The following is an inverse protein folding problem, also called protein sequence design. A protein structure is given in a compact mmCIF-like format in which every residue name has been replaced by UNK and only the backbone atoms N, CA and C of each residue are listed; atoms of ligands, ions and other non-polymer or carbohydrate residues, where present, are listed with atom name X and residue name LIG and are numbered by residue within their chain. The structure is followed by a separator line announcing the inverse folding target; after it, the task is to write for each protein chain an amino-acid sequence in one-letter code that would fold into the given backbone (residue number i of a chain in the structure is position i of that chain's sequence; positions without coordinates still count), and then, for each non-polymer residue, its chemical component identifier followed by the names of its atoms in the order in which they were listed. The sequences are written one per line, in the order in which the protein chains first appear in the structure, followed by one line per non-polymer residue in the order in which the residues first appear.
data_IF_209614750798
#
_entry.id   IF_209614750798
#
_cell.length_a   1.000
_cell.length_b   1.000
_cell.length_c   1.000
_cell.angle_alpha   90.00
_cell.angle_beta   90.00
_cell.angle_gamma   90.00
#
_symmetry.space_group_name_H-M   'P 1'
#
loop_
_entity.id
_entity.type
_entity.pdbx_description
1 polymer ?
#
# COMPACT_ATOMS: atom_id res chain seq x y z
N UNK A 1 2.52 14.71 6.04
CA UNK A 1 2.64 13.42 5.34
C UNK A 1 1.84 13.97 4.01
N UNK A 2 0.50 14.13 4.06
CA UNK A 2 -0.13 14.49 3.03
C UNK A 2 0.42 14.91 1.49
N UNK A 3 1.26 16.08 2.14
CA UNK A 3 2.17 17.03 0.95
C UNK A 3 2.85 16.04 0.55
N UNK A 4 4.21 15.46 0.88
CA UNK A 4 4.79 14.52 0.72
C UNK A 4 4.40 13.35 -0.64
N UNK A 5 3.57 12.86 0.31
CA UNK A 5 3.12 11.77 -0.58
C UNK A 5 2.31 12.44 -1.95
N UNK A 6 1.63 13.31 -2.07
CA UNK A 6 1.68 13.81 -3.24
C UNK A 6 2.59 14.14 -4.65
N UNK A 7 3.53 14.95 -3.80
CA UNK A 7 4.61 15.54 -4.66
C UNK A 7 5.61 13.64 -4.87
N UNK A 8 5.21 12.37 -4.15
CA UNK A 8 5.79 10.87 -4.47
C UNK A 8 5.86 10.65 -5.82
N UNK A 9 7.24 10.60 -6.91
CA UNK A 9 6.85 9.85 -7.94
C UNK A 9 7.13 8.14 -7.80
N UNK A 10 6.75 7.58 -6.92
CA UNK A 10 6.24 5.91 -6.05
C UNK A 10 5.74 6.52 -4.19
N UNK A 11 4.75 5.87 -4.45
CA UNK A 11 4.16 5.60 -3.26
C UNK A 11 3.62 4.04 -2.67
N UNK A 12 4.27 3.17 -1.71
CA UNK A 12 4.09 2.26 -1.16
C UNK A 12 3.82 2.65 0.34
N UNK A 13 2.17 2.30 0.26
CA UNK A 13 1.60 2.22 1.80
C UNK A 13 1.24 1.03 2.21
N UNK A 14 1.73 0.42 2.98
CA UNK A 14 1.57 -0.67 3.87
C UNK A 14 1.45 -0.62 5.72
N UNK A 15 0.10 0.04 5.52
CA UNK A 15 -0.09 0.11 7.13
C UNK A 15 -1.12 1.31 7.48
N UNK A 16 -1.99 1.00 8.59
CA UNK A 16 -3.43 2.10 8.73
C UNK A 16 -1.92 3.34 10.04
N UNK A 17 -2.49 4.77 9.96
CA UNK A 17 -1.74 5.72 10.73
C UNK A 17 -2.41 5.39 11.99
N UNK A 18 -3.07 4.38 12.29
CA UNK A 18 -4.20 4.40 13.86
C UNK A 18 -4.97 3.29 13.51
N UNK A 19 -5.65 3.10 15.24
CA UNK A 19 -6.84 2.51 15.04
C UNK A 19 -8.06 3.44 14.38
N UNK A 20 -8.00 3.01 12.88
CA UNK A 20 -9.19 3.73 11.91
C UNK A 20 -10.36 3.13 12.20
N UNK A 21 -10.46 1.84 12.46
CA UNK A 21 -11.86 1.29 12.87
C UNK A 21 -12.59 2.07 14.02
N UNK A 22 -11.89 3.10 15.12
CA UNK A 22 -12.66 3.61 15.95
C UNK A 22 -12.77 4.63 15.31
N UNK A 23 -13.71 5.87 14.89
CA UNK A 23 -14.02 6.60 14.07
C UNK A 23 -12.83 8.32 14.95
N UNK A 24 -12.95 8.16 16.51
CA UNK A 24 -12.10 9.10 16.69
C UNK A 24 -10.64 9.33 17.12
N UNK A 25 -10.14 7.84 16.00
CA UNK A 25 -8.66 7.92 16.07
C UNK A 25 -8.52 7.59 13.68
N UNK A 26 -9.54 7.29 13.37
CA UNK A 26 -9.67 7.09 12.05
C UNK A 26 -8.93 8.51 11.06
N UNK A 27 -9.11 10.18 11.10
CA UNK A 27 -8.83 10.96 10.60
C UNK A 27 -7.53 10.75 9.75
N UNK A 28 -6.39 10.45 10.64
CA UNK A 28 -5.17 10.44 9.92
C UNK A 28 -5.11 9.07 8.69
N UNK A 29 -5.67 8.03 8.90
CA UNK A 29 -5.40 7.00 8.31
C UNK A 29 -6.44 7.61 7.11
N UNK A 30 -7.61 7.79 6.80
CA UNK A 30 -8.45 8.53 5.84
C UNK A 30 -7.62 9.22 4.73
N UNK A 31 -6.85 10.89 6.07
CA UNK A 31 -6.11 11.59 5.28
C UNK A 31 -4.91 11.25 4.55
N UNK A 32 -4.60 10.10 5.26
CA UNK A 32 -3.25 9.06 4.09
C UNK A 32 -4.02 8.74 2.57
N UNK A 33 -4.65 7.89 3.26
CA UNK A 33 -5.50 7.22 1.87
C UNK A 33 -6.10 7.72 0.99
N UNK A 34 -6.72 9.27 1.18
CA UNK A 34 -6.93 10.22 -0.13
C UNK A 34 -5.84 10.84 -0.13
N UNK A 35 -4.28 11.19 0.21
CA UNK A 35 -3.37 11.72 0.18
C UNK A 35 -2.64 10.41 -1.21
N UNK A 36 -2.68 9.32 -0.75
CA UNK A 36 -2.20 8.15 -1.55
C UNK A 36 -2.99 8.04 -3.15
N UNK A 37 -4.36 7.97 -2.83
CA UNK A 37 -5.31 8.22 -4.08
C UNK A 37 -5.10 9.60 -4.83
N UNK A 38 -4.85 10.36 -4.43
CA UNK A 38 -4.30 11.56 -4.61
C UNK A 38 -3.06 11.81 -5.51
N UNK A 39 -1.98 10.88 -5.49
CA UNK A 39 -0.82 11.09 -5.68
C UNK A 39 -0.70 10.63 -7.40
N UNK A 40 -0.04 11.60 -8.00
CA UNK A 40 -0.02 11.14 -9.71
C UNK A 40 1.29 10.39 -9.84
N UNK A 41 2.03 9.93 -9.23
CA UNK A 41 3.34 8.96 -9.21
C UNK A 41 2.33 7.53 -8.98
N UNK A 42 2.97 6.08 -8.60
CA UNK A 42 2.78 4.95 -9.37
C UNK A 42 2.23 4.69 -7.72
N UNK A 43 1.35 4.02 -7.53
CA UNK A 43 0.92 3.96 -6.13
C UNK A 43 0.53 2.48 -5.76
N UNK A 44 1.40 1.72 -4.84
CA UNK A 44 0.79 0.11 -4.20
C UNK A 44 0.45 -0.11 -3.22
N UNK A 45 -0.65 -0.02 -2.86
CA UNK A 45 -1.36 -0.68 -1.60
C UNK A 45 -0.61 -1.91 -1.34
N UNK A 46 -0.26 -1.72 0.13
CA UNK A 46 0.24 -3.75 0.32
C UNK A 46 -0.57 -3.94 1.65
N UNK A 47 -0.92 -5.59 2.10
CA UNK A 47 -1.63 -5.64 3.31
C UNK A 47 -3.09 -5.72 3.66
N UNK A 48 -4.24 -6.05 3.81
CA UNK A 48 -5.45 -6.31 4.23
C UNK A 48 -5.70 -4.91 4.90
N UNK A 49 -5.14 -4.46 5.69
CA UNK A 49 -5.63 -3.22 6.75
C UNK A 49 -5.80 -1.97 6.14
N UNK A 50 -4.34 -1.80 5.04
CA UNK A 50 -4.22 -0.62 4.46
C UNK A 50 -5.50 -1.00 3.25
N UNK A 51 -6.00 -1.59 2.37
CA UNK A 51 -6.79 -1.96 1.49
C UNK A 51 -8.15 -1.63 2.31
N UNK A 52 -8.16 -1.96 3.18
CA UNK A 52 -9.66 -1.73 4.46
C UNK A 52 -9.90 -0.14 4.52
N UNK A 53 -9.04 0.38 4.78
CA UNK A 53 -8.68 1.79 4.75
C UNK A 53 -8.93 2.73 3.36
N UNK A 54 -8.05 2.27 2.24
CA UNK A 54 -9.02 2.58 1.19
C UNK A 54 -10.11 2.29 0.58
N UNK A 55 -10.94 1.75 1.66
CA UNK A 55 -12.36 1.36 0.99
C UNK A 55 -13.20 1.82 1.92
N UNK A 56 -12.97 2.32 3.04
CA UNK A 56 -13.71 2.92 4.14
C UNK A 56 -13.72 4.41 3.65
N UNK A 57 -12.35 5.09 2.96
CA UNK A 57 -11.99 6.16 2.75
C UNK A 57 -12.72 6.48 0.90
N UNK A 58 -13.00 4.93 0.68
CA UNK A 58 -13.88 5.26 -1.02
C UNK A 58 -12.85 5.59 -1.89
N UNK A 59 -11.95 5.34 -1.77
CA UNK A 59 -10.57 5.77 -2.92
C UNK A 59 -10.16 4.40 -3.18
N UNK A 60 -10.43 3.18 -3.10
CA UNK A 60 -10.20 1.81 -3.32
C UNK A 60 -9.43 1.85 -5.07
N UNK A 61 -10.32 1.99 -5.80
CA UNK A 61 -10.76 2.18 -7.20
C UNK A 61 -9.93 3.86 -7.58
N UNK A 62 -9.06 4.43 -6.95
CA UNK A 62 -8.35 5.67 -7.48
C UNK A 62 -6.67 5.04 -7.18
N UNK A 63 -6.36 4.28 -6.73
CA UNK A 63 -4.76 3.36 -6.78
C UNK A 63 -4.15 2.67 -7.94
N UNK A 64 -3.36 2.88 -8.05
CA UNK A 64 -2.51 1.84 -9.31
C UNK A 64 -2.76 0.29 -9.10
N UNK A 65 -2.19 -0.01 -7.89
CA UNK A 65 -2.19 -1.57 -7.72
C UNK A 65 -2.52 -1.91 -6.26
N UNK A 66 -3.15 -2.85 -6.09
CA UNK A 66 -3.48 -3.52 -4.62
C UNK A 66 -2.72 -4.54 -4.70
N UNK A 67 -2.12 -5.14 -3.56
CA UNK A 67 -1.90 -6.31 -3.05
C UNK A 67 -2.00 -6.69 -1.85
N UNK A 68 -3.16 -7.83 -1.40
CA UNK A 68 -3.53 -8.22 -0.41
C UNK A 68 -1.78 -8.84 0.51
N UNK A 69 -1.19 -9.38 -0.39
CA UNK A 69 0.32 -10.13 0.47
C UNK A 69 0.74 -9.01 1.05
N UNK A 70 0.72 -8.28 2.45
CA UNK A 70 1.13 -7.39 3.27
C UNK A 70 3.01 -7.27 3.57
N UNK A 71 3.00 -8.33 4.10
CA UNK A 71 4.81 -9.17 4.63
C UNK A 71 5.43 -9.45 3.11
N UNK A 72 4.66 -10.41 2.63
CA UNK A 72 5.39 -11.14 1.27
C UNK A 72 5.97 -9.66 0.16
N UNK A 73 4.81 -8.44 0.18
CA UNK A 73 5.17 -7.37 -0.70
C UNK A 73 6.62 -6.41 -0.15
N UNK A 74 6.63 -6.53 1.20
CA UNK A 74 7.55 -5.92 1.93
C UNK A 74 8.71 -6.70 1.67
N UNK A 75 9.03 -7.98 2.03
CA UNK A 75 10.05 -8.78 1.82
C UNK A 75 10.56 -9.16 0.64
N UNK A 76 9.63 -8.83 -0.41
CA UNK A 76 9.90 -9.05 -1.92
C UNK A 76 10.71 -7.59 -2.30
N UNK A 77 10.24 -6.41 -1.86
CA UNK A 77 10.76 -5.24 -2.03
C UNK A 77 12.02 -5.14 -1.30
N UNK A 78 12.51 -6.04 -0.21
CA UNK A 78 13.73 -5.68 0.55
C UNK A 78 14.81 -6.63 -0.38
N UNK A 79 14.23 -7.97 -0.30
CA UNK A 79 15.05 -8.69 -0.63
C UNK A 79 15.26 -9.24 -2.36
N UNK A 80 14.39 -8.23 -3.14
CA UNK A 80 14.12 -9.05 -4.45
C UNK A 80 13.87 -10.22 -4.79
N UNK A 81 13.43 -11.33 -3.86
CA UNK A 81 12.64 -12.24 -4.55
C UNK A 81 11.99 -13.11 -3.23
N UNK A 82 11.44 -14.00 -3.04
CA UNK A 82 10.37 -15.29 -2.40
C UNK A 82 11.26 -16.07 -2.70
N UNK A 83 11.02 -16.96 -1.13
CA UNK A 83 11.35 -18.37 -1.69
C UNK A 83 10.39 -19.28 -2.81
N UNK A 84 8.94 -18.56 -2.59
CA UNK A 84 7.28 -19.23 -3.75
C UNK A 84 8.10 -18.82 -4.99
N UNK A 85 8.60 -17.75 -4.85
CA UNK A 85 8.87 -16.86 -6.55
C UNK A 85 10.40 -18.21 -7.00
N UNK A 86 11.50 -18.13 -5.95
CA UNK A 86 12.40 -18.67 -6.98
C UNK A 86 12.12 -20.25 -7.08
N UNK A 87 11.47 -20.64 -6.84
CA UNK A 87 11.01 -22.08 -7.29
C UNK A 87 10.37 -22.23 -8.49
N UNK A 88 9.51 -21.19 -8.71
CA UNK A 88 8.73 -21.13 -10.01
C UNK A 88 9.99 -20.21 -11.06
N UNK A 89 11.13 -19.52 -11.09
CA UNK A 89 12.04 -19.16 -11.58
C UNK A 89 12.47 -19.63 -13.00
N UNK A 90 12.94 -20.18 -14.16
CA UNK A 90 13.64 -20.80 -14.97
C UNK A 90 14.77 -20.78 -14.40
N UNK A 91 15.50 -21.88 -14.50
CA UNK A 91 16.33 -22.43 -14.84
C UNK A 91 17.27 -21.73 -15.35
N UNK A 92 18.08 -20.39 -15.55
CA UNK A 92 19.38 -20.03 -16.12
C UNK A 92 19.96 -21.05 -16.76
N UNK A 93 19.86 -21.01 -18.42
CA UNK A 93 20.91 -22.01 -18.71
C UNK A 93 22.10 -21.95 -18.75
#
# INVERSE_FOLDING_TARGET
FAREIRAAATVFFNGPMGVFEWPKYAAGTLAVAEAVAACPGYTVVGGGDSVAALELAGVAGRVKHVSTGGGASLEFLELGTLPGLDVLRPRKA
#
